data_IF_682603879364
#
_entry.id   IF_682603879364
#
_cell.length_a   1.000
_cell.length_b   1.000
_cell.length_c   1.000
_cell.angle_alpha   90.00
_cell.angle_beta   90.00
_cell.angle_gamma   90.00
#
_symmetry.space_group_name_H-M   'P 1'
#
loop_
_entity.id
_entity.type
_entity.pdbx_description
1 polymer ?
#
# COMPACT_ATOMS: atom_id res chain seq x y z
N UNK A 1 66.64 -22.68 -19.81
CA UNK A 1 65.28 -22.81 -20.42
C UNK A 1 64.71 -22.16 -19.22
N UNK A 2 63.88 -21.11 -18.99
CA UNK A 2 63.00 -20.41 -18.36
C UNK A 2 61.34 -20.73 -18.18
N UNK A 3 60.80 -21.51 -18.06
CA UNK A 3 59.59 -21.54 -18.22
C UNK A 3 58.84 -20.74 -17.65
N UNK A 4 58.11 -18.87 -18.22
CA UNK A 4 57.23 -18.44 -17.38
C UNK A 4 56.26 -19.16 -17.15
N UNK A 5 55.42 -18.83 -16.34
CA UNK A 5 54.06 -19.31 -16.26
C UNK A 5 53.31 -18.09 -16.03
N UNK A 6 52.07 -18.21 -17.00
CA UNK A 6 51.17 -16.94 -17.12
C UNK A 6 49.78 -17.37 -15.49
N UNK A 7 49.67 -16.30 -14.47
CA UNK A 7 48.95 -16.31 -13.80
C UNK A 7 47.76 -15.41 -14.48
N UNK A 8 46.83 -16.33 -15.03
CA UNK A 8 45.46 -15.21 -15.52
C UNK A 8 44.15 -15.07 -14.25
N UNK A 9 44.55 -13.96 -13.85
CA UNK A 9 43.99 -13.57 -13.04
C UNK A 9 42.20 -13.16 -13.50
N UNK A 10 41.28 -14.17 -12.65
CA UNK A 10 40.48 -14.46 -13.08
C UNK A 10 39.08 -13.11 -11.67
N UNK A 11 38.88 -12.08 -13.09
CA UNK A 11 38.62 -11.36 -12.26
C UNK A 11 37.04 -11.30 -12.15
N UNK A 12 36.35 -11.56 -11.01
CA UNK A 12 35.06 -12.28 -10.07
C UNK A 12 34.46 -10.50 -10.76
N UNK A 13 33.52 -10.22 -11.76
CA UNK A 13 32.35 -8.97 -11.62
C UNK A 13 31.27 -9.72 -10.54
N UNK A 14 31.66 -9.28 -9.13
CA UNK A 14 30.25 -8.55 -8.43
C UNK A 14 29.23 -7.99 -8.85
N UNK A 15 28.63 -8.56 -8.85
CA UNK A 15 27.31 -7.71 -9.72
C UNK A 15 26.39 -6.68 -8.58
N UNK A 16 27.27 -5.87 -8.73
CA UNK A 16 26.79 -4.92 -7.44
C UNK A 16 24.87 -5.06 -7.38
N UNK A 17 24.46 -5.67 -6.56
CA UNK A 17 22.97 -5.60 -6.74
C UNK A 17 22.04 -4.23 -6.24
N UNK A 18 21.59 -3.51 -6.91
CA UNK A 18 21.14 -2.18 -6.77
C UNK A 18 21.03 -1.87 -5.50
N UNK A 19 21.50 -0.41 -4.87
CA UNK A 19 21.63 -0.05 -3.26
C UNK A 19 20.20 0.30 -2.85
N UNK A 20 19.97 0.07 -2.07
CA UNK A 20 19.03 0.89 -1.24
C UNK A 20 17.68 1.90 -1.85
N UNK A 21 16.12 0.91 -1.73
CA UNK A 21 15.48 1.78 -2.31
C UNK A 21 15.09 2.47 -0.88
N UNK A 22 14.51 3.69 -0.35
CA UNK A 22 14.61 4.61 0.89
C UNK A 22 13.99 3.62 1.92
N UNK A 23 14.51 3.43 3.13
CA UNK A 23 14.87 3.29 4.27
C UNK A 23 13.27 2.68 4.90
N UNK A 24 12.21 2.54 4.36
CA UNK A 24 11.15 1.98 4.40
C UNK A 24 10.93 0.67 4.85
N UNK A 25 10.29 0.07 5.66
CA UNK A 25 10.53 -1.47 5.62
C UNK A 25 9.22 -2.17 4.51
N UNK A 26 9.81 -3.46 4.14
CA UNK A 26 8.63 -4.14 3.52
C UNK A 26 7.00 -4.37 4.51
N UNK A 27 5.66 -4.09 3.64
CA UNK A 27 4.76 -4.09 4.80
C UNK A 27 4.21 -4.91 5.47
N UNK A 28 4.74 -6.48 5.03
CA UNK A 28 4.09 -7.76 5.37
C UNK A 28 5.29 -8.00 6.61
N UNK A 29 6.73 -7.29 7.18
CA UNK A 29 6.98 -6.94 8.47
C UNK A 29 6.83 -6.13 9.43
N UNK A 30 5.90 -5.11 9.32
CA UNK A 30 4.82 -4.51 9.61
C UNK A 30 3.91 -4.56 10.72
N UNK A 31 3.37 -5.88 9.76
CA UNK A 31 2.13 -6.29 9.53
C UNK A 31 1.86 -6.88 11.21
N UNK A 32 0.60 -5.95 11.48
CA UNK A 32 -0.12 -6.37 12.74
C UNK A 32 -1.61 -7.45 12.90
N UNK A 33 -2.32 -8.15 13.68
CA UNK A 33 -3.41 -8.89 13.45
C UNK A 33 -4.22 -7.96 14.26
N UNK A 34 -5.15 -7.44 13.66
CA UNK A 34 -6.31 -6.54 14.01
C UNK A 34 -7.14 -7.14 15.04
N UNK A 35 -7.07 -7.01 16.59
CA UNK A 35 -7.49 -7.93 17.43
C UNK A 35 -8.55 -6.76 18.70
N UNK A 36 -9.40 -6.82 18.53
CA UNK A 36 -10.80 -7.90 17.82
C UNK A 36 -10.80 -7.37 16.16
N UNK A 37 -10.80 -8.14 15.50
CA UNK A 37 -11.62 -7.77 14.04
C UNK A 37 -12.67 -6.57 14.10
N UNK A 38 -12.56 -5.41 13.33
CA UNK A 38 -13.82 -4.52 12.83
C UNK A 38 -14.49 -4.71 11.92
N UNK A 39 -15.73 -4.56 11.78
CA UNK A 39 -16.52 -4.47 10.57
C UNK A 39 -16.46 -2.78 9.70
N UNK A 40 -15.52 -3.00 8.64
CA UNK A 40 -15.40 -1.81 7.97
C UNK A 40 -16.14 -1.61 6.63
N UNK A 41 -17.60 -2.35 7.28
CA UNK A 41 -18.62 -1.62 6.24
C UNK A 41 -19.51 -0.36 6.36
N UNK A 42 -19.35 -0.08 7.14
CA UNK A 42 -19.80 1.26 7.68
C UNK A 42 -18.69 2.14 7.62
N UNK A 43 -17.50 2.59 6.64
CA UNK A 43 -16.92 3.42 6.84
C UNK A 43 -17.69 4.36 5.24
N UNK A 44 -17.91 5.52 6.02
CA UNK A 44 -18.18 6.79 4.28
C UNK A 44 -16.59 7.11 3.78
N UNK A 45 -17.01 6.57 2.32
CA UNK A 45 -15.92 6.92 1.05
C UNK A 45 -16.69 7.49 0.23
N UNK A 46 -15.95 8.43 -0.39
CA UNK A 46 -16.56 9.43 -1.64
C UNK A 46 -15.18 9.00 -3.18
N UNK A 47 -16.04 8.49 -4.34
CA UNK A 47 -14.81 9.00 -5.64
C UNK A 47 -14.97 10.70 -5.48
N UNK A 48 -13.81 10.68 -6.79
CA UNK A 48 -13.30 12.42 -7.13
C UNK A 48 -14.23 12.97 -7.51
N UNK A 49 -15.62 12.78 -7.82
CA UNK A 49 -16.48 13.64 -7.86
C UNK A 49 -17.81 13.51 -6.87
N UNK A 50 -17.70 13.17 -5.82
CA UNK A 50 -18.29 12.98 -4.50
C UNK A 50 -18.86 11.89 -4.56
N UNK A 51 -19.76 10.95 -5.60
CA UNK A 51 -20.12 9.83 -5.19
C UNK A 51 -20.29 8.72 -4.44
N UNK A 52 -20.96 8.52 -3.12
CA UNK A 52 -20.54 7.52 -2.35
C UNK A 52 -19.92 6.15 -2.88
N UNK A 53 -18.99 5.42 -1.93
CA UNK A 53 -18.27 4.60 -1.98
C UNK A 53 -18.25 3.91 -1.44
N UNK A 54 -18.71 2.09 -1.30
CA UNK A 54 -18.98 0.97 -0.34
C UNK A 54 -18.00 0.28 -0.14
N UNK A 55 -17.51 0.10 0.77
CA UNK A 55 -16.57 -1.59 1.36
C UNK A 55 -17.21 -2.65 0.46
N UNK A 56 -18.47 -2.96 0.56
CA UNK A 56 -19.04 -4.01 0.40
C UNK A 56 -19.28 -4.04 -1.76
N UNK A 57 -19.01 -2.77 -2.20
CA UNK A 57 -18.34 -2.63 -3.49
C UNK A 57 -17.47 -3.43 -4.30
N UNK A 58 -16.54 -3.91 -3.28
CA UNK A 58 -15.28 -4.82 -2.95
C UNK A 58 -15.52 -6.46 -2.22
N UNK A 59 -16.62 -7.03 -2.14
CA UNK A 59 -16.58 -8.07 -1.93
C UNK A 59 -16.56 -9.22 -2.24
N UNK A 60 -15.63 -10.32 -1.94
CA UNK A 60 -14.66 -11.14 -2.45
C UNK A 60 -13.13 -11.16 -2.72
N UNK A 61 -13.26 -10.13 -2.24
CA UNK A 61 -11.83 -9.57 -2.63
C UNK A 61 -11.04 -9.11 -1.01
N UNK A 62 -9.96 -9.18 -1.35
CA UNK A 62 -8.80 -8.92 -0.44
C UNK A 62 -8.87 -7.33 -0.67
N UNK A 63 -9.04 -6.46 0.39
CA UNK A 63 -8.94 -4.75 0.58
C UNK A 63 -7.70 -4.44 1.34
N UNK A 64 -7.25 -3.64 0.68
CA UNK A 64 -5.48 -3.00 1.13
C UNK A 64 -6.12 -1.65 0.99
N UNK A 65 -6.49 -1.16 2.18
CA UNK A 65 -7.71 -0.06 2.56
C UNK A 65 -6.38 1.07 2.91
N UNK A 66 -5.26 2.04 2.39
CA UNK A 66 -4.25 2.87 2.92
C UNK A 66 -4.84 3.88 2.92
N UNK A 67 -4.49 4.85 4.45
CA UNK A 67 -5.06 5.88 5.03
C UNK A 67 -4.09 6.90 4.85
N UNK A 68 -4.53 7.92 4.28
CA UNK A 68 -3.19 9.04 3.61
C UNK A 68 -3.61 10.02 3.69
N UNK A 69 -2.82 11.48 3.49
CA UNK A 69 -3.10 12.50 3.07
C UNK A 69 -2.07 13.24 2.10
N UNK A 70 -2.54 14.36 1.29
CA UNK A 70 -1.24 14.82 0.47
C UNK A 70 -0.14 15.77 1.18
N UNK A 71 -0.59 16.36 2.15
CA UNK A 71 -0.09 17.01 3.50
C UNK A 71 0.75 16.09 4.14
N UNK A 72 0.81 15.06 4.28
CA UNK A 72 1.67 13.87 5.05
C UNK A 72 2.81 13.82 4.17
N UNK A 73 3.94 13.84 4.86
CA UNK A 73 5.02 13.63 3.78
C UNK A 73 5.37 12.42 3.96
N UNK A 74 5.33 11.31 4.97
CA UNK A 74 6.00 9.83 4.85
C UNK A 74 4.72 9.40 4.09
N UNK A 75 3.46 9.56 4.41
CA UNK A 75 2.48 8.94 3.28
C UNK A 75 2.74 9.20 1.85
N UNK A 76 3.18 10.39 1.45
CA UNK A 76 3.64 11.19 0.15
C UNK A 76 4.73 9.81 -0.42
N UNK A 77 5.63 9.63 0.47
CA UNK A 77 6.70 8.57 0.46
C UNK A 77 6.81 7.14 -0.44
N UNK A 78 5.84 6.76 0.30
CA UNK A 78 5.06 5.85 0.31
C UNK A 78 4.47 5.22 -1.03
N UNK A 79 2.98 6.37 -1.51
CA UNK A 79 2.49 6.29 -2.64
C UNK A 79 2.72 5.53 -3.82
N UNK A 80 3.88 6.07 -4.21
CA UNK A 80 4.71 5.66 -5.40
C UNK A 80 4.68 3.52 -5.27
N UNK A 81 5.30 3.33 -4.24
CA UNK A 81 5.05 1.76 -3.86
C UNK A 81 3.80 1.21 -4.10
N UNK A 82 2.62 1.75 -3.55
CA UNK A 82 1.50 1.37 -3.60
C UNK A 82 1.13 1.48 -5.18
N UNK A 83 1.40 2.50 -5.89
CA UNK A 83 0.92 2.37 -7.14
C UNK A 83 1.46 0.96 -7.89
N UNK A 84 3.00 0.59 -7.70
CA UNK A 84 3.60 -0.52 -8.50
C UNK A 84 3.07 -1.85 -7.36
N UNK A 85 1.94 -1.59 -6.39
CA UNK A 85 2.10 -3.19 -5.95
C UNK A 85 0.52 -3.40 -6.94
N UNK A 86 -0.01 -2.03 -7.19
CA UNK A 86 -1.34 -2.64 -8.20
C UNK A 86 -1.21 -2.97 -9.32
N UNK A 87 -0.16 -3.14 -10.03
CA UNK A 87 0.20 -4.00 -11.40
C UNK A 87 1.10 -5.24 -10.76
N UNK A 88 1.29 -5.38 -9.47
CA UNK A 88 1.84 -7.05 -9.19
C UNK A 88 0.44 -7.54 -8.69
N UNK A 89 -0.71 -7.31 -8.35
CA UNK A 89 -1.81 -8.24 -7.92
C UNK A 89 -2.70 -8.29 -8.60
N UNK A 90 -3.60 -9.70 -8.40
CA UNK A 90 -4.37 -9.99 -9.25
C UNK A 90 -5.45 -9.08 -9.14
N UNK A 91 -6.25 -8.18 -9.82
CA UNK A 91 -7.04 -7.07 -8.83
C UNK A 91 -8.57 -7.59 -9.09
N UNK A 92 -8.65 -9.01 -9.60
CA UNK A 92 -9.62 -9.61 -9.40
C UNK A 92 -9.92 -10.42 -8.16
N UNK A 93 -8.88 -10.44 -7.16
CA UNK A 93 -8.70 -11.05 -6.11
C UNK A 93 -8.12 -9.88 -4.77
N UNK A 94 -7.52 -9.05 -5.12
CA UNK A 94 -6.85 -7.82 -4.63
C UNK A 94 -7.74 -6.57 -4.76
N UNK A 95 -8.01 -5.81 -4.31
CA UNK A 95 -8.68 -4.48 -4.09
C UNK A 95 -7.52 -3.42 -3.37
N UNK A 96 -6.64 -2.50 -4.37
CA UNK A 96 -5.97 -1.39 -3.37
C UNK A 96 -6.52 0.28 -3.47
N UNK A 97 -6.90 0.62 -2.10
CA UNK A 97 -7.55 1.66 -2.00
C UNK A 97 -6.80 2.41 -1.16
N UNK A 98 -6.23 3.62 -2.23
CA UNK A 98 -5.84 4.99 -1.08
C UNK A 98 -7.06 5.69 -0.74
N UNK A 99 -7.57 5.96 0.93
CA UNK A 99 -8.64 7.00 1.27
C UNK A 99 -7.92 8.18 1.95
N UNK A 100 -8.15 8.97 1.39
CA UNK A 100 -7.55 9.70 1.52
C UNK A 100 -8.48 11.11 2.24
N UNK A 101 -7.48 11.74 3.08
CA UNK A 101 -7.84 12.68 4.47
C UNK A 101 -7.90 14.11 4.03
N UNK A 102 -8.73 14.80 2.61
CA UNK A 102 -8.39 15.95 2.42
C UNK A 102 -9.51 17.22 2.48
N UNK A 103 -10.23 16.70 3.77
CA UNK A 103 -11.33 17.84 3.58
C UNK A 103 -12.84 17.61 2.57
N UNK A 104 -12.81 16.78 2.15
CA UNK A 104 -13.48 16.62 0.78
C UNK A 104 -12.93 17.25 -0.49
N UNK A 105 -11.92 17.52 -0.34
CA UNK A 105 -11.22 18.05 -1.79
C UNK A 105 -10.61 17.41 -2.56
N UNK A 106 -10.74 16.76 -3.34
CA UNK A 106 -9.94 16.02 -4.40
C UNK A 106 -8.85 16.25 -5.43
N UNK A 107 -8.65 17.88 -5.55
CA UNK A 107 -7.89 18.40 -6.38
C UNK A 107 -6.44 18.48 -5.95
N UNK A 108 -6.74 18.60 -4.01
CA UNK A 108 -4.59 18.17 -3.84
C UNK A 108 -4.69 17.10 -4.66
N UNK A 109 -4.99 15.71 -4.20
CA UNK A 109 -4.47 14.30 -4.72
C UNK A 109 -4.39 14.10 -6.05
N UNK A 110 -5.28 14.86 -6.89
CA UNK A 110 -5.15 15.02 -8.31
C UNK A 110 -4.01 15.78 -8.83
N UNK A 111 -3.94 16.34 -8.07
CA UNK A 111 -2.37 17.68 -8.38
C UNK A 111 -0.99 16.32 -7.78
N UNK A 112 -0.97 15.96 -6.43
CA UNK A 112 -0.24 15.30 -5.99
C UNK A 112 -0.08 13.56 -7.31
N UNK A 113 -1.34 12.96 -7.74
CA UNK A 113 -1.06 11.82 -8.54
C UNK A 113 -0.28 12.46 -9.93
N UNK A 114 -0.54 13.80 -10.48
CA UNK A 114 0.23 14.08 -11.53
C UNK A 114 1.47 14.60 -11.41
N UNK A 115 1.80 14.85 -10.43
CA UNK A 115 3.32 15.24 -10.19
C UNK A 115 4.14 14.05 -9.90
N UNK A 116 3.48 13.02 -9.26
CA UNK A 116 4.62 11.68 -9.07
C UNK A 116 3.79 10.88 -10.05
N UNK A 117 3.06 11.04 -11.43
CA UNK A 117 3.23 9.87 -12.03
C UNK A 117 1.96 9.00 -12.17
N UNK A 118 1.29 9.06 -11.08
CA UNK A 118 0.36 7.78 -10.43
C UNK A 118 -0.74 7.87 -11.23
N UNK A 119 -1.36 6.85 -12.02
CA UNK A 119 -2.26 6.80 -13.26
C UNK A 119 -3.71 6.08 -13.01
N UNK A 120 -2.45 4.47 -12.03
CA UNK A 120 -3.65 3.71 -11.73
C UNK A 120 -4.44 3.53 -10.22
N UNK A 121 -4.20 4.36 -9.91
CA UNK A 121 -4.56 4.58 -8.17
C UNK A 121 -5.92 5.13 -8.29
N UNK A 122 -7.46 4.66 -7.91
CA UNK A 122 -8.63 5.68 -7.38
C UNK A 122 -8.03 6.69 -6.44
N UNK A 123 -9.20 7.81 -6.64
CA UNK A 123 -9.30 8.71 -5.50
C UNK A 123 -10.28 8.76 -4.80
N UNK A 124 -10.30 8.30 -3.49
CA UNK A 124 -11.22 7.67 -2.47
C UNK A 124 -11.21 8.43 -1.88
N UNK A 125 -12.05 9.64 -0.95
CA UNK A 125 -12.26 10.30 0.12
C UNK A 125 -12.77 9.94 1.15
N UNK A 126 -12.17 10.13 2.56
CA UNK A 126 -12.53 9.43 3.66
C UNK A 126 -12.89 10.78 4.75
N UNK A 127 -13.57 10.38 5.84
CA UNK A 127 -13.74 11.29 7.05
C UNK A 127 -13.02 10.93 8.13
N UNK A 128 -12.59 11.46 9.05
CA UNK A 128 -11.71 11.25 10.07
C UNK A 128 -11.96 10.67 11.26
N UNK A 129 -13.81 11.48 11.85
CA UNK A 129 -14.20 11.07 12.18
C UNK A 129 -15.31 9.99 12.31
N UNK A 130 -15.33 9.19 11.22
CA UNK A 130 -15.88 8.34 10.74
C UNK A 130 -14.82 6.86 11.09
N UNK A 131 -13.88 7.10 10.22
CA UNK A 131 -12.54 6.24 10.48
C UNK A 131 -12.24 5.71 11.93
N UNK A 132 -12.08 7.05 12.70
CA UNK A 132 -12.10 6.54 13.97
C UNK A 132 -12.82 5.82 14.55
N UNK A 133 -14.52 5.79 14.72
CA UNK A 133 -15.78 5.51 15.28
C UNK A 133 -15.89 4.01 14.49
N UNK A 134 -15.43 3.69 13.48
CA UNK A 134 -15.53 2.70 12.94
C UNK A 134 -14.15 1.49 13.36
N UNK A 135 -13.32 1.98 12.45
CA UNK A 135 -11.62 1.13 12.91
C UNK A 135 -10.56 1.77 13.59
N UNK A 136 -11.45 2.42 14.75
CA UNK A 136 -10.48 3.26 15.66
C UNK A 136 -8.74 3.35 15.10
N UNK A 137 -9.34 3.52 13.77
CA UNK A 137 -7.48 3.95 13.06
C UNK A 137 -7.57 5.58 13.11
N UNK A 138 -6.98 6.29 13.59
CA UNK A 138 -6.09 8.15 13.80
C UNK A 138 -4.93 8.40 13.27
N UNK A 139 -4.15 7.60 12.27
CA UNK A 139 -2.26 7.93 12.37
C UNK A 139 -2.69 7.73 11.04
N UNK A 140 -1.94 8.31 10.75
CA UNK A 140 -0.85 8.45 9.26
C UNK A 140 0.35 8.21 8.60
N UNK A 141 1.06 7.56 8.26
CA UNK A 141 0.22 6.79 7.12
C UNK A 141 -0.11 5.12 7.90
N UNK A 142 -1.21 4.94 7.56
CA UNK A 142 -1.84 3.34 8.52
C UNK A 142 -2.99 2.92 7.12
N UNK A 143 -2.13 1.99 7.10
CA UNK A 143 -3.05 0.50 5.75
C UNK A 143 -3.64 0.12 6.59
N UNK A 144 -4.90 -0.38 6.63
CA UNK A 144 -6.09 -1.42 6.97
C UNK A 144 -5.98 -2.88 6.03
N UNK A 145 -6.03 -3.78 6.41
CA UNK A 145 -6.19 -5.02 5.74
C UNK A 145 -7.74 -5.64 6.16
N UNK A 146 -8.44 -5.44 5.04
CA UNK A 146 -10.04 -6.64 5.38
C UNK A 146 -9.86 -7.44 4.43
N UNK A 147 -10.69 -8.42 4.69
CA UNK A 147 -11.15 -9.78 4.24
C UNK A 147 -11.80 -9.74 3.18
N UNK A 148 -12.33 -10.53 2.19
CA UNK A 148 -13.35 -10.71 1.78
C UNK A 148 -14.49 -10.24 2.00
N UNK A 149 -14.64 -10.18 3.06
CA UNK A 149 -16.16 -9.93 3.83
C UNK A 149 -16.59 -8.50 4.33
N UNK A 150 -15.29 -8.07 4.32
CA UNK A 150 -14.71 -6.09 4.69
C UNK A 150 -14.85 -6.36 6.02
N UNK A 151 -13.96 -7.48 7.14
CA UNK A 151 -13.55 -7.04 7.94
C UNK A 151 -12.34 -6.91 8.35
N UNK A 152 -11.78 -5.52 9.18
CA UNK A 152 -10.40 -5.60 9.40
C UNK A 152 -9.57 -6.34 9.87
N UNK A 153 -8.54 -7.30 9.07
CA UNK A 153 -7.94 -8.39 10.30
C UNK A 153 -6.29 -8.17 10.38
N UNK A 154 -5.97 -7.22 9.60
CA UNK A 154 -4.49 -6.42 9.96
C UNK A 154 -4.33 -5.07 9.68
N UNK A 155 -3.66 -4.66 10.20
CA UNK A 155 -2.80 -3.32 10.28
C UNK A 155 -1.24 -3.25 9.85
N UNK A 156 -1.09 -2.17 9.07
CA UNK A 156 0.31 -1.79 9.22
C UNK A 156 0.69 -0.35 9.51
N UNK A 157 1.12 -0.31 10.29
CA UNK A 157 1.18 1.23 10.97
C UNK A 157 2.60 1.70 10.11
N UNK A 158 2.30 3.43 10.04
CA UNK A 158 3.52 3.94 9.36
C UNK A 158 3.87 3.49 8.21
N UNK A 159 5.32 4.42 8.00
CA UNK A 159 5.06 4.44 6.12
C UNK A 159 5.96 3.10 5.91
N UNK A 160 5.34 2.30 4.87
CA UNK A 160 5.41 1.07 3.95
C UNK A 160 6.32 0.49 2.62
N UNK A 161 6.99 0.11 2.37
CA UNK A 161 7.26 -0.42 1.12
C UNK A 161 5.98 -1.76 0.54
N UNK A 162 5.39 -1.00 -0.63
CA UNK A 162 4.20 -2.07 -0.85
C UNK A 162 4.69 -3.30 -1.64
N UNK A 163 5.77 -2.91 -2.76
CA UNK A 163 6.04 -3.64 -3.74
C UNK A 163 6.58 -4.77 -3.84
N UNK A 164 7.56 -4.63 -2.44
CA UNK A 164 8.13 -5.98 -2.64
C UNK A 164 7.79 -7.55 -2.70
N UNK A 165 8.91 -8.50 -2.72
CA UNK A 165 8.30 -9.67 -3.10
C UNK A 165 7.62 -10.84 -1.64
N UNK A 166 8.16 -9.97 -0.91
CA UNK A 166 7.03 -10.59 0.52
C UNK A 166 5.78 -10.14 0.81
N UNK A 167 5.96 -8.97 0.81
CA UNK A 167 4.62 -8.09 0.51
C UNK A 167 3.54 -8.46 -0.50
N UNK A 168 3.75 -8.60 -1.35
CA UNK A 168 3.00 -9.36 -2.55
C UNK A 168 2.52 -10.24 -2.00
N UNK A 169 3.66 -11.51 -1.61
CA UNK A 169 3.40 -13.21 -1.50
C UNK A 169 2.26 -13.04 -0.31
N UNK A 170 2.58 -12.22 0.80
CA UNK A 170 1.78 -12.36 2.21
C UNK A 170 0.09 -11.87 1.76
N UNK A 171 0.33 -10.61 0.50
CA UNK A 171 -1.45 -10.33 0.07
C UNK A 171 -1.68 -11.18 -0.35
N UNK A 172 -0.96 -12.23 -1.15
CA UNK A 172 -1.55 -13.24 -1.91
C UNK A 172 -1.76 -14.38 -1.40
N UNK A 173 -1.33 -14.94 -0.20
CA UNK A 173 -1.95 -15.89 1.27
C UNK A 173 -3.03 -15.29 1.73
N UNK A 174 -3.22 -13.90 2.07
CA UNK A 174 -4.84 -13.44 2.75
C UNK A 174 -5.45 -13.55 1.45
N UNK A 175 -4.97 -13.44 0.26
CA UNK A 175 -6.18 -13.05 -0.93
C UNK A 175 -7.10 -14.57 -1.14
N UNK A 176 -5.95 -15.68 -0.31
CA UNK A 176 -6.68 -16.97 -0.69
C UNK A 176 -7.29 -17.67 0.35
N UNK A 177 -7.08 -17.03 1.63
CA UNK A 177 -7.37 -17.47 2.40
C UNK A 177 -9.38 -17.77 3.03
#
# INVERSE_FOLDING_TARGET
>A
MQRRAFLTLAAATFASRGLAQDGAMPAAALAHPAIPAKDARDLLMKDADGNPVSITDYAGRLVVLNLWGSWCPPCRREMPSISRLVDKVDPAKIAVLPLAFENGNATRVKVFYKSTGITNLPILLGDGQNLQSVLSLSRLPTTAILDQTGMHIATVAGEAMWDDDDTVAWLNRLAAA
#
